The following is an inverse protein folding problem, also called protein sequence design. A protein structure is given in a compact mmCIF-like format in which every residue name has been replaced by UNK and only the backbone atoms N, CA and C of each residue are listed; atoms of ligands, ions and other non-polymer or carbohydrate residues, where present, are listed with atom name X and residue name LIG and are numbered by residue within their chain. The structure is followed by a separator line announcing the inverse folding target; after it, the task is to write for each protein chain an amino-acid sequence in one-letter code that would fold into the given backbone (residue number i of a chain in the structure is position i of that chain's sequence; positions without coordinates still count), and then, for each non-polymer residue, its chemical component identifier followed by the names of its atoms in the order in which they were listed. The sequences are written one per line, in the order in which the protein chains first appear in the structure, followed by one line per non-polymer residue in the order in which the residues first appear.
data_IF_534959302294
#
_entry.id   IF_534959302294
#
_cell.length_a   1.000
_cell.length_b   1.000
_cell.length_c   1.000
_cell.angle_alpha   90.00
_cell.angle_beta   90.00
_cell.angle_gamma   90.00
#
_symmetry.space_group_name_H-M   'P 1'
#
loop_
_entity.id
_entity.type
_entity.pdbx_description
1 polymer ?
#
# COMPACT_ATOMS: atom_id res chain seq x y z
N UNK A 1 27.98 -15.09 47.18
CA UNK A 1 26.95 -15.26 45.52
C UNK A 1 25.87 -16.54 46.66
N UNK A 2 27.07 -17.94 47.02
CA UNK A 2 26.33 -18.90 47.82
C UNK A 2 25.40 -18.47 48.96
N UNK A 3 26.30 -17.35 50.10
CA UNK A 3 25.19 -16.98 51.35
C UNK A 3 24.06 -16.79 50.66
N UNK A 4 23.73 -16.19 49.53
CA UNK A 4 22.56 -15.89 49.35
C UNK A 4 21.61 -16.56 48.63
N UNK A 5 22.15 -17.73 47.86
CA UNK A 5 21.43 -18.90 47.65
C UNK A 5 20.89 -19.50 48.96
N UNK A 6 21.60 -19.86 49.95
CA UNK A 6 21.25 -20.87 50.97
C UNK A 6 20.51 -19.59 51.64
N UNK A 7 20.45 -18.78 51.62
CA UNK A 7 19.02 -17.09 52.70
C UNK A 7 18.07 -18.07 51.92
N UNK A 8 18.05 -18.25 50.40
CA UNK A 8 16.71 -18.24 49.61
C UNK A 8 15.97 -19.70 50.11
N UNK A 9 17.30 -20.87 49.87
CA UNK A 9 16.69 -21.98 49.90
C UNK A 9 16.21 -21.96 51.19
N UNK A 10 16.44 -21.86 52.79
CA UNK A 10 15.62 -21.76 53.61
C UNK A 10 14.51 -20.97 53.52
N UNK A 11 14.38 -19.63 53.05
CA UNK A 11 13.00 -18.82 52.54
C UNK A 11 12.02 -19.63 52.34
N UNK A 12 12.67 -20.56 51.03
CA UNK A 12 11.29 -21.26 50.12
C UNK A 12 11.33 -22.63 51.14
N UNK A 13 11.92 -23.19 51.70
CA UNK A 13 11.84 -24.88 52.87
C UNK A 13 10.77 -23.91 53.76
N UNK A 14 10.85 -22.71 54.51
CA UNK A 14 9.81 -22.04 55.03
C UNK A 14 8.66 -21.54 54.78
N UNK A 15 8.84 -21.09 53.47
CA UNK A 15 7.40 -21.05 53.08
C UNK A 15 6.37 -22.25 52.49
N UNK A 16 7.28 -23.42 52.41
CA UNK A 16 6.86 -24.65 51.49
C UNK A 16 7.24 -25.78 52.83
N UNK A 17 6.68 -26.17 53.45
CA UNK A 17 7.21 -27.06 54.40
C UNK A 17 6.98 -28.76 54.23
N UNK A 18 5.97 -28.66 53.11
CA UNK A 18 5.26 -29.96 52.18
C UNK A 18 6.05 -30.28 50.92
N UNK A 19 7.19 -29.09 50.83
CA UNK A 19 8.47 -29.50 49.90
C UNK A 19 9.38 -30.16 49.88
N UNK A 20 10.29 -30.96 49.24
CA UNK A 20 11.50 -30.77 49.23
C UNK A 20 11.98 -29.54 48.77
N UNK A 21 12.79 -28.85 49.55
CA UNK A 21 13.81 -27.89 49.18
C UNK A 21 15.49 -27.86 48.72
N UNK A 22 15.95 -27.05 48.20
CA UNK A 22 17.24 -27.14 47.94
C UNK A 22 18.28 -27.19 49.22
N UNK A 23 19.24 -28.23 48.93
CA UNK A 23 20.23 -28.59 50.31
C UNK A 23 21.30 -27.08 50.48
N UNK A 24 21.51 -26.82 51.77
CA UNK A 24 22.42 -25.58 51.80
C UNK A 24 24.01 -26.24 51.14
N UNK A 25 24.72 -25.30 50.84
CA UNK A 25 25.72 -26.00 50.04
C UNK A 25 27.10 -24.68 50.90
N UNK A 26 28.52 -25.48 50.97
CA UNK A 26 29.40 -24.73 51.34
C UNK A 26 30.14 -24.56 50.21
N UNK A 27 31.28 -23.66 49.92
CA UNK A 27 32.14 -23.45 48.52
C UNK A 27 32.69 -24.63 48.27
N UNK A 28 33.20 -25.64 49.01
CA UNK A 28 34.01 -26.59 48.81
C UNK A 28 32.91 -27.74 48.13
N UNK A 29 31.78 -27.85 48.53
CA UNK A 29 30.73 -28.54 48.21
C UNK A 29 30.43 -28.12 46.42
N UNK A 30 30.29 -26.92 46.25
CA UNK A 30 30.16 -26.20 45.17
C UNK A 30 31.16 -27.04 44.19
N UNK A 31 32.36 -26.79 44.39
CA UNK A 31 33.82 -27.73 43.04
C UNK A 31 33.62 -28.98 43.38
N UNK A 32 32.71 -29.99 43.58
CA UNK A 32 32.30 -31.30 43.97
C UNK A 32 31.30 -31.78 43.15
N UNK A 33 30.32 -30.54 43.17
CA UNK A 33 29.50 -31.18 42.14
C UNK A 33 30.11 -31.47 41.05
N UNK A 34 28.67 -33.02 40.27
CA UNK A 34 29.33 -33.03 39.11
C UNK A 34 28.06 -32.64 38.37
N UNK A 35 28.48 -32.40 36.78
CA UNK A 35 27.63 -31.17 36.07
C UNK A 35 26.04 -32.43 35.94
N UNK A 36 25.55 -33.06 36.51
CA UNK A 36 24.41 -33.67 36.19
C UNK A 36 23.44 -33.44 37.22
N UNK A 37 24.19 -32.83 38.47
CA UNK A 37 23.64 -32.98 39.88
C UNK A 37 22.21 -31.44 39.54
N UNK A 38 21.14 -31.80 40.60
CA UNK A 38 20.38 -30.92 40.69
C UNK A 38 20.33 -29.56 41.27
N UNK A 39 21.22 -28.96 41.56
CA UNK A 39 21.64 -27.78 41.67
C UNK A 39 21.92 -26.82 40.29
N UNK A 40 22.37 -27.89 39.62
CA UNK A 40 22.48 -27.03 37.73
C UNK A 40 21.66 -27.33 37.06
N UNK A 41 20.27 -27.89 37.43
CA UNK A 41 19.14 -28.04 36.28
C UNK A 41 17.98 -27.61 37.86
N UNK A 42 16.62 -27.33 36.93
CA UNK A 42 15.56 -27.25 37.40
C UNK A 42 14.64 -28.65 38.29
N UNK A 43 15.39 -29.10 38.61
CA UNK A 43 14.58 -30.41 38.74
C UNK A 43 13.83 -30.77 40.75
N UNK A 44 14.79 -30.00 41.40
CA UNK A 44 14.41 -29.48 42.65
C UNK A 44 12.67 -28.75 42.47
N UNK A 45 12.75 -27.81 41.51
CA UNK A 45 11.69 -27.06 41.18
C UNK A 45 10.54 -27.47 39.98
N UNK A 46 10.40 -28.72 40.01
CA UNK A 46 9.82 -29.48 38.76
C UNK A 46 8.44 -29.89 39.52
N UNK A 47 7.36 -28.85 38.92
CA UNK A 47 5.87 -28.43 39.48
C UNK A 47 5.17 -29.78 38.47
N UNK A 48 5.63 -30.94 38.26
CA UNK A 48 4.96 -31.94 38.07
C UNK A 48 3.87 -32.65 38.25
N UNK A 49 3.72 -32.07 39.73
CA UNK A 49 2.29 -32.90 40.19
C UNK A 49 0.96 -31.30 40.07
N UNK A 50 1.56 -30.26 39.61
CA UNK A 50 0.05 -29.55 39.29
C UNK A 50 -0.66 -29.78 38.38
N UNK A 51 -1.61 -29.45 38.99
CA UNK A 51 -2.70 -29.42 37.73
C UNK A 51 -2.47 -29.26 36.50
N UNK A 52 -1.87 -28.02 36.46
CA UNK A 52 -1.61 -27.64 34.81
C UNK A 52 -0.31 -29.13 34.33
N UNK A 53 0.60 -29.56 34.82
CA UNK A 53 1.36 -30.22 34.37
C UNK A 53 0.64 -32.28 34.06
N UNK A 54 -0.51 -32.24 35.16
CA UNK A 54 -0.78 -33.80 34.88
C UNK A 54 -2.19 -33.58 34.33
N UNK A 55 -3.40 -32.63 34.87
CA UNK A 55 -4.67 -32.61 34.09
C UNK A 55 -4.78 -31.99 33.23
N UNK A 56 -5.01 -33.24 31.69
CA UNK A 56 -5.59 -32.96 30.48
C UNK A 56 -6.11 -32.02 30.54
N UNK A 57 -7.38 -31.57 31.54
CA UNK A 57 -8.14 -30.81 30.31
C UNK A 57 -7.69 -29.13 31.13
N UNK A 58 -6.97 -29.35 32.02
CA UNK A 58 -6.27 -27.93 32.32
C UNK A 58 -5.29 -27.42 31.39
N UNK A 59 -4.48 -28.54 30.61
CA UNK A 59 -3.74 -28.20 30.02
C UNK A 59 -3.84 -27.72 28.69
N UNK A 60 -5.17 -28.60 28.06
CA UNK A 60 -6.11 -28.06 26.90
C UNK A 60 -6.88 -26.66 27.27
N UNK A 61 -7.13 -26.41 28.31
CA UNK A 61 -7.72 -24.60 28.89
C UNK A 61 -6.18 -24.18 28.78
N UNK A 62 -5.37 -24.07 28.74
CA UNK A 62 -4.08 -23.39 28.90
C UNK A 62 -3.74 -23.31 27.33
N UNK A 63 -3.56 -24.31 26.62
CA UNK A 63 -3.22 -24.05 25.14
C UNK A 63 -4.73 -23.54 24.63
N UNK A 64 -5.84 -23.26 24.54
CA UNK A 64 -6.77 -22.97 23.65
C UNK A 64 -7.05 -21.15 24.59
N UNK A 65 -6.74 -20.84 25.60
CA UNK A 65 -6.46 -19.00 25.91
C UNK A 65 -5.49 -18.77 25.52
N UNK A 66 -4.03 -19.59 25.37
CA UNK A 66 -2.87 -19.13 24.51
C UNK A 66 -3.03 -19.29 23.32
N UNK A 67 -4.00 -19.99 22.60
CA UNK A 67 -4.27 -19.60 21.26
C UNK A 67 -5.10 -18.49 20.92
N UNK A 68 -6.15 -18.26 22.05
CA UNK A 68 -6.72 -17.32 21.76
C UNK A 68 -6.02 -15.51 21.84
N UNK A 69 -5.24 -16.04 23.08
CA UNK A 69 -4.38 -14.53 23.10
C UNK A 69 -3.61 -14.04 21.95
N UNK A 70 -2.90 -15.26 21.56
CA UNK A 70 -1.92 -15.08 20.08
C UNK A 70 -3.15 -14.76 19.01
N UNK A 71 -4.16 -14.78 18.54
CA UNK A 71 -5.12 -14.94 17.59
C UNK A 71 -5.97 -13.27 17.88
N UNK A 72 -5.86 -12.83 19.12
CA UNK A 72 -6.57 -11.09 19.38
C UNK A 72 -4.90 -10.59 19.16
N UNK A 73 -3.52 -10.84 19.44
CA UNK A 73 -2.24 -10.21 19.10
C UNK A 73 -2.18 -10.05 17.22
N UNK A 74 -2.63 -10.79 16.88
CA UNK A 74 -2.15 -11.70 15.64
C UNK A 74 -3.27 -10.29 15.07
N UNK A 75 -4.36 -10.15 15.11
CA UNK A 75 -5.69 -8.89 15.00
C UNK A 75 -5.19 -7.53 14.90
N UNK A 76 -4.75 -7.50 15.92
CA UNK A 76 -3.90 -6.03 16.27
C UNK A 76 -2.26 -5.54 15.11
N UNK A 77 -1.53 -6.62 15.07
CA UNK A 77 -0.35 -6.82 14.56
C UNK A 77 -1.19 -6.20 13.02
N UNK A 78 -1.68 -6.87 12.74
CA UNK A 78 -2.55 -6.76 11.21
C UNK A 78 -3.00 -5.84 10.98
N UNK A 79 -3.19 -5.17 11.83
CA UNK A 79 -3.95 -3.61 11.98
C UNK A 79 -3.17 -2.46 11.98
N UNK A 80 -1.82 -2.75 12.74
CA UNK A 80 -0.69 -2.29 12.29
C UNK A 80 0.25 -2.03 11.35
N UNK A 81 0.37 -3.53 10.56
CA UNK A 81 0.70 -3.25 9.45
C UNK A 81 -0.05 -2.68 7.85
N UNK A 82 -1.17 -2.90 8.18
CA UNK A 82 -1.94 -2.25 7.07
C UNK A 82 -2.04 -0.35 7.18
N UNK A 83 -1.75 0.05 8.68
CA UNK A 83 -1.74 1.61 8.59
C UNK A 83 -0.26 1.95 7.84
N UNK A 84 0.60 1.15 8.01
CA UNK A 84 2.28 1.15 7.92
C UNK A 84 2.04 1.11 6.28
N UNK A 85 1.55 0.40 5.89
CA UNK A 85 1.47 -0.65 4.11
C UNK A 85 1.01 1.12 3.56
N UNK A 86 -0.59 1.72 4.31
CA UNK A 86 -1.01 2.27 3.99
C UNK A 86 -0.72 4.18 4.05
N UNK A 87 0.13 3.90 5.24
CA UNK A 87 1.38 5.88 5.46
C UNK A 87 2.51 5.09 4.68
N UNK A 88 3.33 4.29 4.11
CA UNK A 88 4.14 4.36 3.17
C UNK A 88 3.77 4.11 2.02
N UNK A 89 2.47 3.81 1.32
CA UNK A 89 1.92 4.85 0.31
C UNK A 89 1.57 5.70 -0.30
N UNK A 90 0.84 6.54 1.06
CA UNK A 90 0.59 7.92 0.71
C UNK A 90 1.91 8.88 0.88
N UNK A 91 2.81 8.09 1.59
CA UNK A 91 4.23 9.46 1.91
C UNK A 91 4.86 9.19 0.53
N UNK A 92 5.03 7.82 -0.50
CA UNK A 92 5.76 7.58 -1.47
C UNK A 92 4.95 8.05 -2.79
N UNK A 93 3.49 8.17 -2.47
CA UNK A 93 2.76 9.29 -3.34
C UNK A 93 3.32 10.56 -3.52
N UNK A 94 3.02 10.95 -2.38
CA UNK A 94 3.32 12.83 -2.11
C UNK A 94 4.70 13.01 -2.44
N UNK A 95 5.71 12.23 -2.18
CA UNK A 95 7.34 12.47 -2.54
C UNK A 95 7.15 12.11 -4.15
N UNK A 96 6.42 11.28 -4.91
CA UNK A 96 6.57 11.14 -6.18
C UNK A 96 6.10 12.22 -6.82
N UNK A 97 4.82 12.58 -6.75
CA UNK A 97 3.84 13.74 -6.67
C UNK A 97 5.05 15.03 -7.04
N UNK A 98 5.82 15.29 -5.68
CA UNK A 98 6.45 16.25 -6.22
C UNK A 98 7.70 16.83 -6.82
N UNK A 99 8.08 15.23 -6.91
CA UNK A 99 9.41 15.10 -8.20
C UNK A 99 8.93 15.41 -9.10
N UNK A 100 7.51 15.01 -9.57
CA UNK A 100 6.75 15.22 -10.57
C UNK A 100 6.72 16.46 -11.06
N UNK A 101 6.64 17.46 -10.41
CA UNK A 101 5.98 18.64 -10.17
C UNK A 101 7.24 19.80 -10.04
N UNK A 102 8.66 19.02 -10.04
CA UNK A 102 9.53 19.82 -10.06
C UNK A 102 10.21 19.73 -11.24
N UNK A 103 9.91 18.30 -11.99
CA UNK A 103 10.72 17.83 -12.96
C UNK A 103 9.99 18.44 -14.32
N UNK A 104 8.56 18.94 -14.10
CA UNK A 104 7.64 19.80 -15.15
C UNK A 104 8.20 21.43 -14.98
N UNK A 105 8.09 21.70 -13.58
CA UNK A 105 8.37 23.08 -13.85
C UNK A 105 9.58 23.15 -14.54
N UNK A 106 10.45 22.85 -13.78
CA UNK A 106 12.05 23.14 -14.23
C UNK A 106 12.35 22.44 -15.24
N UNK A 107 12.52 23.27 -16.96
CA UNK A 107 13.25 22.53 -17.92
C UNK A 107 14.61 22.10 -17.52
N UNK A 108 14.61 21.40 -18.03
CA UNK A 108 16.43 20.62 -18.49
C UNK A 108 17.23 21.75 -18.86
N UNK A 109 17.30 23.05 -19.15
CA UNK A 109 18.08 24.19 -19.45
C UNK A 109 18.22 25.45 -18.43
N UNK A 110 17.67 24.73 -17.14
CA UNK A 110 18.08 25.32 -16.09
C UNK A 110 19.23 25.43 -15.62
N UNK A 111 20.20 26.19 -14.80
CA UNK A 111 21.30 25.91 -14.87
C UNK A 111 20.97 25.62 -12.91
N UNK A 112 19.57 25.99 -12.11
CA UNK A 112 19.72 25.35 -10.96
C UNK A 112 19.23 24.23 -10.84
N UNK A 113 19.34 23.16 -10.44
CA UNK A 113 18.91 21.86 -10.08
C UNK A 113 18.09 22.37 -8.71
N UNK A 114 16.96 22.05 -8.45
CA UNK A 114 15.71 21.95 -7.04
C UNK A 114 16.55 21.41 -6.18
N UNK A 115 16.39 21.57 -5.33
CA UNK A 115 16.84 20.90 -3.60
C UNK A 115 16.24 19.51 -3.89
N UNK A 116 14.79 19.18 -4.40
CA UNK A 116 13.79 18.09 -4.37
C UNK A 116 14.83 16.97 -4.90
N UNK A 117 15.12 17.20 -6.36
CA UNK A 117 15.78 16.84 -7.37
C UNK A 117 17.30 15.92 -7.74
N UNK A 118 17.88 17.08 -6.65
CA UNK A 118 19.34 17.12 -6.41
C UNK A 118 19.52 15.20 -6.04
N UNK A 119 19.19 14.73 -5.07
CA UNK A 119 19.68 13.38 -4.56
C UNK A 119 19.16 12.75 -5.74
N UNK A 120 17.90 12.85 -6.59
CA UNK A 120 17.73 11.60 -8.09
C UNK A 120 18.63 12.03 -9.13
N UNK A 121 19.02 13.25 -9.18
CA UNK A 121 20.01 13.35 -10.46
C UNK A 121 21.18 13.36 -10.30
N UNK A 122 21.49 13.73 -8.76
CA UNK A 122 23.12 12.66 -8.40
C UNK A 122 23.53 11.90 -7.97
N UNK A 123 22.32 10.23 -8.24
CA UNK A 123 22.45 9.66 -7.74
C UNK A 123 23.14 8.60 -9.09
N UNK A 124 24.25 7.25 -8.38
CA UNK A 124 25.51 6.87 -8.75
C UNK A 124 24.68 6.12 -10.31
N UNK A 125 23.50 5.69 -10.45
CA UNK A 125 22.93 5.15 -11.38
C UNK A 125 22.73 6.12 -12.95
N UNK A 126 22.32 7.24 -12.30
CA UNK A 126 22.03 8.64 -13.49
C UNK A 126 23.59 8.79 -13.40
N UNK A 127 24.78 8.79 -13.05
CA UNK A 127 26.05 9.17 -13.24
C UNK A 127 26.77 8.92 -14.50
N UNK A 128 26.05 7.86 -15.57
CA UNK A 128 26.46 7.22 -16.47
C UNK A 128 26.47 8.58 -17.51
N UNK A 129 24.80 9.17 -17.54
CA UNK A 129 25.31 10.35 -18.94
C UNK A 129 25.86 11.03 -18.58
N UNK A 130 26.17 11.90 -19.70
CA UNK A 130 26.80 13.18 -19.84
C UNK A 130 26.21 13.98 -19.62
N UNK A 131 25.51 14.69 -19.86
CA UNK A 131 24.87 15.96 -19.92
C UNK A 131 23.47 16.12 -18.89
N UNK A 132 23.03 17.12 -18.52
CA UNK A 132 21.78 16.95 -17.92
C UNK A 132 20.66 16.74 -18.58
N UNK A 133 20.06 17.26 -19.60
CA UNK A 133 19.26 16.42 -20.40
C UNK A 133 18.82 15.24 -20.26
N UNK A 134 19.59 14.16 -20.59
CA UNK A 134 19.79 12.77 -20.52
C UNK A 134 19.07 12.33 -19.19
N UNK A 135 19.73 13.09 -18.28
CA UNK A 135 19.45 12.61 -16.40
C UNK A 135 18.21 12.75 -16.21
N UNK A 136 17.66 13.83 -16.80
CA UNK A 136 16.03 14.55 -16.42
C UNK A 136 15.45 13.63 -17.33
N UNK A 137 15.44 13.05 -19.00
CA UNK A 137 14.54 12.20 -19.34
C UNK A 137 14.70 10.98 -18.45
N UNK A 138 15.80 10.52 -17.79
CA UNK A 138 15.68 9.27 -17.20
C UNK A 138 15.14 9.40 -15.80
N UNK A 139 15.19 10.45 -14.94
CA UNK A 139 14.69 10.71 -14.03
C UNK A 139 12.97 10.77 -14.02
N UNK A 140 12.54 11.57 -15.09
CA UNK A 140 11.75 11.59 -15.59
C UNK A 140 10.83 10.37 -15.78
N UNK A 141 11.17 9.42 -16.52
CA UNK A 141 11.32 7.75 -16.64
C UNK A 141 10.89 6.96 -15.30
N UNK A 142 12.14 7.08 -14.59
CA UNK A 142 11.86 6.83 -13.10
C UNK A 142 10.88 6.91 -12.25
N UNK A 143 10.24 8.41 -12.20
CA UNK A 143 9.65 9.22 -11.66
C UNK A 143 7.98 8.56 -11.63
N UNK A 144 7.96 8.88 -13.01
CA UNK A 144 6.56 8.13 -14.10
C UNK A 144 6.11 6.98 -13.46
N UNK A 145 7.45 6.20 -13.94
CA UNK A 145 6.98 4.45 -13.71
C UNK A 145 6.92 4.24 -12.03
N UNK A 146 7.65 5.00 -11.07
CA UNK A 146 7.38 4.76 -10.02
C UNK A 146 6.03 4.90 -9.51
N UNK A 147 5.43 6.26 -10.14
CA UNK A 147 3.78 6.61 -9.94
C UNK A 147 3.05 5.75 -10.20
N UNK A 148 3.42 5.62 -11.12
CA UNK A 148 2.28 4.12 -11.91
C UNK A 148 2.12 2.62 -10.93
N UNK A 149 3.32 2.89 -10.53
CA UNK A 149 3.57 1.28 -9.42
C UNK A 149 2.55 1.30 -8.39
N UNK A 150 2.77 2.77 -7.78
CA UNK A 150 2.05 3.08 -6.53
C UNK A 150 0.49 3.84 -6.12
N UNK A 151 0.44 3.83 -7.77
CA UNK A 151 -0.91 3.76 -7.54
C UNK A 151 -1.67 2.83 -8.15
N UNK A 152 -1.01 1.72 -9.01
CA UNK A 152 -1.91 0.31 -8.88
C UNK A 152 -1.80 -0.27 -7.79
N UNK A 153 -0.69 0.14 -7.50
CA UNK A 153 -0.93 -0.71 -5.56
C UNK A 153 -1.94 -0.18 -4.85
N UNK A 154 -2.11 1.45 -4.97
CA UNK A 154 -2.80 1.78 -4.53
C UNK A 154 -4.63 1.05 -4.69
N UNK A 155 -4.54 1.88 -6.43
CA UNK A 155 -6.26 1.00 -6.00
C UNK A 155 -6.74 -0.45 -5.81
N UNK A 156 -5.14 -0.99 -6.60
CA UNK A 156 -5.94 -2.42 -5.89
C UNK A 156 -6.14 -2.87 -4.32
N UNK A 157 -5.39 -2.30 -3.53
CA UNK A 157 -5.21 -2.78 -2.21
C UNK A 157 -6.51 -1.32 -1.16
N UNK A 158 -7.24 -0.35 -1.84
CA UNK A 158 -8.28 0.14 -1.59
C UNK A 158 -9.38 -0.68 -1.63
N UNK A 159 -9.81 -1.60 -2.29
CA UNK A 159 -10.96 -2.86 -2.16
C UNK A 159 -10.98 -3.62 -0.55
N UNK A 160 -9.62 -3.45 0.06
CA UNK A 160 -9.46 -4.56 1.07
C UNK A 160 -9.09 -3.80 2.09
N UNK A 161 -8.05 -2.78 2.03
CA UNK A 161 -7.31 -1.67 3.33
C UNK A 161 -8.24 -1.22 4.20
N UNK A 162 -8.99 -0.34 3.66
CA UNK A 162 -10.05 0.39 4.47
C UNK A 162 -10.70 -0.07 5.40
N UNK A 163 -11.23 -1.48 4.27
CA UNK A 163 -11.94 -2.22 5.70
C UNK A 163 -11.38 -3.47 7.01
N UNK A 164 -9.71 -3.36 6.36
CA UNK A 164 -9.27 -4.06 7.64
C UNK A 164 -8.88 -3.11 8.61
N UNK A 165 -8.75 -1.91 8.27
CA UNK A 165 -8.72 -0.73 9.00
C UNK A 165 -9.43 -0.40 10.21
N UNK A 166 -10.88 -0.45 9.20
CA UNK A 166 -12.24 -0.45 10.47
C UNK A 166 -12.42 -1.50 11.41
N UNK A 167 -11.87 -2.46 11.01
CA UNK A 167 -11.99 -3.35 11.96
C UNK A 167 -10.87 -4.08 12.83
N UNK A 168 -9.73 -2.59 13.11
CA UNK A 168 -8.51 -2.90 13.77
C UNK A 168 -8.73 -1.99 15.19
N UNK A 169 -8.52 -2.28 15.76
CA UNK A 169 -7.98 -1.00 17.06
C UNK A 169 -7.61 0.16 16.33
N UNK A 170 -8.66 1.53 16.99
CA UNK A 170 -7.80 2.74 16.52
C UNK A 170 -6.75 3.07 16.64
N UNK A 171 -5.78 4.17 16.21
CA UNK A 171 -5.15 4.53 16.72
C UNK A 171 -4.72 6.37 16.08
N UNK A 172 -3.83 6.68 16.81
CA UNK A 172 -3.23 8.12 16.91
C UNK A 172 -2.97 8.42 15.17
N UNK A 173 -3.88 9.59 14.64
CA UNK A 173 -3.29 9.66 13.02
C UNK A 173 -4.58 9.00 12.03
N UNK A 174 -5.07 7.68 12.67
CA UNK A 174 -6.05 7.50 11.47
C UNK A 174 -7.29 7.94 10.78
N UNK A 175 -7.58 9.03 11.40
CA UNK A 175 -8.45 10.02 10.52
C UNK A 175 -7.95 11.24 9.01
N UNK A 176 -6.82 11.32 9.86
CA UNK A 176 -5.79 11.89 8.96
C UNK A 176 -5.18 10.89 7.76
N UNK A 177 -5.18 9.58 8.27
CA UNK A 177 -4.17 8.71 7.01
C UNK A 177 -5.72 8.19 6.47
N UNK A 178 -6.79 7.97 6.58
CA UNK A 178 -7.57 7.49 6.03
C UNK A 178 -8.30 8.79 4.80
N UNK A 179 -8.23 9.64 5.49
CA UNK A 179 -8.54 10.64 4.67
C UNK A 179 -7.83 11.20 3.35
N UNK A 180 -6.20 10.93 3.87
CA UNK A 180 -5.29 11.50 2.45
C UNK A 180 -5.54 10.10 1.57
N UNK A 181 -5.32 9.16 2.17
CA UNK A 181 -5.33 7.93 1.20
C UNK A 181 -6.68 7.76 0.26
N UNK A 182 -8.13 8.24 0.61
CA UNK A 182 -9.58 8.48 0.26
C UNK A 182 -9.16 9.33 -1.16
N UNK A 183 -8.52 10.61 -0.81
CA UNK A 183 -8.28 11.98 -1.32
C UNK A 183 -6.86 11.41 -2.44
N UNK A 184 -5.88 10.81 -2.37
CA UNK A 184 -5.18 10.16 -3.65
C UNK A 184 -5.74 9.24 -4.43
N UNK A 185 -6.43 8.48 -3.76
CA UNK A 185 -6.98 7.25 -4.62
C UNK A 185 -8.41 7.80 -5.19
N UNK A 186 -9.33 8.27 -5.61
CA UNK A 186 -9.90 9.58 -5.68
C UNK A 186 -9.33 9.74 -7.01
N UNK A 187 -8.07 11.06 -6.70
CA UNK A 187 -7.91 11.40 -8.27
C UNK A 187 -7.15 10.55 -8.85
N UNK A 188 -6.36 9.67 -8.16
CA UNK A 188 -5.90 8.27 -9.01
C UNK A 188 -6.74 7.85 -10.48
N UNK A 189 -8.05 7.22 -9.47
CA UNK A 189 -9.32 7.24 -10.61
C UNK A 189 -9.78 7.79 -11.27
N UNK A 190 -10.00 9.34 -11.06
CA UNK A 190 -10.11 10.57 -11.97
C UNK A 190 -9.14 10.44 -13.25
N UNK A 191 -7.98 10.54 -12.71
CA UNK A 191 -6.94 10.59 -13.85
C UNK A 191 -7.06 9.56 -14.56
N UNK A 192 -7.46 8.24 -14.04
CA UNK A 192 -7.50 6.43 -15.22
C UNK A 192 -8.98 6.96 -16.34
N UNK A 193 -9.73 7.48 -15.32
CA UNK A 193 -11.31 7.60 -16.12
C UNK A 193 -11.33 8.57 -17.29
N UNK A 194 -10.53 9.49 -17.40
CA UNK A 194 -9.86 10.41 -18.35
C UNK A 194 -8.80 9.90 -19.13
N UNK A 195 -8.15 8.97 -19.19
CA UNK A 195 -7.20 8.40 -20.16
C UNK A 195 -5.69 9.09 -19.60
N UNK A 196 -5.71 9.85 -18.54
CA UNK A 196 -4.26 10.71 -18.38
C UNK A 196 -3.09 10.11 -17.77
N UNK A 197 -3.72 8.99 -17.20
CA UNK A 197 -2.09 7.98 -16.42
C UNK A 197 -1.88 7.25 -17.33
N UNK A 198 -1.14 7.55 -18.31
CA UNK A 198 -0.23 7.10 -19.57
C UNK A 198 0.34 5.92 -18.77
N UNK A 199 -0.04 4.38 -19.62
CA UNK A 199 0.93 3.21 -19.33
C UNK A 199 2.44 3.42 -20.50
N UNK A 200 2.92 4.25 -20.65
CA UNK A 200 3.83 4.93 -21.44
C UNK A 200 4.38 5.47 -20.64
N UNK A 201 6.27 4.34 -20.17
CA UNK A 201 7.04 5.04 -19.49
C UNK A 201 7.50 6.55 -19.49
N UNK A 202 7.63 7.35 -18.72
CA UNK A 202 7.89 8.70 -18.76
C UNK A 202 6.90 9.90 -19.28
N UNK A 203 5.72 9.37 -19.71
CA UNK A 203 4.99 10.43 -20.55
C UNK A 203 3.95 11.06 -19.81
N UNK A 204 4.71 12.09 -19.07
CA UNK A 204 4.55 13.17 -17.88
C UNK A 204 3.42 14.34 -18.63
N UNK A 205 2.37 14.81 -18.02
CA UNK A 205 1.19 15.53 -18.51
C UNK A 205 1.36 16.23 -17.59
N UNK A 206 1.19 18.04 -17.83
CA UNK A 206 1.16 18.92 -16.79
C UNK A 206 -0.75 19.03 -16.44
N UNK A 207 -1.60 18.12 -17.51
CA UNK A 207 -2.80 18.01 -17.24
C UNK A 207 -3.16 16.69 -16.05
N UNK A 208 -2.51 15.27 -16.23
CA UNK A 208 -2.68 14.36 -14.97
C UNK A 208 -1.68 15.20 -13.49
N UNK A 209 -0.72 16.06 -13.49
CA UNK A 209 -0.21 17.04 -12.46
C UNK A 209 -1.44 17.23 -11.65
N UNK A 210 -2.45 18.16 -12.58
CA UNK A 210 -3.54 19.04 -12.17
C UNK A 210 -4.41 18.35 -11.41
N UNK A 211 -4.89 16.92 -11.94
CA UNK A 211 -5.71 16.39 -11.41
C UNK A 211 -5.13 15.86 -10.24
N UNK A 212 -3.78 15.52 -10.38
CA UNK A 212 -3.31 14.86 -9.02
C UNK A 212 -3.11 15.59 -8.27
N UNK A 213 -2.91 16.87 -7.89
CA UNK A 213 -3.26 18.12 -6.96
C UNK A 213 -4.64 18.40 -6.83
N UNK A 214 -5.59 17.74 -7.09
CA UNK A 214 -7.53 18.15 -7.32
C UNK A 214 -7.86 18.94 -7.61
N UNK A 215 -7.40 18.90 -9.42
CA UNK A 215 -7.88 19.21 -10.19
C UNK A 215 -9.06 18.76 -11.08
N UNK A 216 -10.02 19.32 -11.73
CA UNK A 216 -11.28 18.88 -12.11
C UNK A 216 -10.88 18.87 -13.43
N UNK A 217 -11.00 17.81 -14.06
CA UNK A 217 -10.45 17.76 -15.67
C UNK A 217 -11.52 18.57 -16.54
N UNK A 218 -12.47 18.50 -16.00
CA UNK A 218 -13.80 19.39 -16.96
C UNK A 218 -13.09 21.04 -16.99
N UNK A 219 -13.11 21.39 -16.03
CA UNK A 219 -11.83 23.05 -15.56
C UNK A 219 -10.76 23.54 -17.00
N UNK A 220 -10.46 22.16 -17.34
CA UNK A 220 -9.66 21.96 -18.12
C UNK A 220 -9.78 22.66 -19.82
N UNK A 221 -8.88 23.84 -20.14
CA UNK A 221 -9.44 24.18 -21.48
C UNK A 221 -9.60 22.75 -22.44
N UNK A 222 -10.72 22.88 -23.22
CA UNK A 222 -10.59 21.34 -24.07
C UNK A 222 -9.48 22.27 -24.60
N UNK A 223 -8.74 21.08 -25.38
CA UNK A 223 -7.57 21.60 -26.06
C UNK A 223 -8.01 21.88 -27.37
N UNK A 224 -7.76 23.26 -27.47
CA UNK A 224 -7.98 23.58 -29.39
C UNK A 224 -7.39 23.29 -29.99
N UNK A 225 -8.09 22.11 -30.62
CA UNK A 225 -7.57 21.31 -32.17
C UNK A 225 -6.35 20.17 -31.51
N UNK A 226 -7.28 19.23 -31.89
CA UNK A 226 -7.12 17.98 -32.18
C UNK A 226 -8.29 18.40 -33.96
N UNK A 227 -7.53 19.00 -34.80
CA UNK A 227 -8.55 19.08 -36.03
C UNK A 227 -8.71 17.58 -35.89
N UNK A 228 -9.15 16.53 -35.48
CA UNK A 228 -9.35 15.57 -36.09
C UNK A 228 -11.06 16.07 -36.48
N UNK A 229 -11.48 15.87 -37.48
CA UNK A 229 -12.91 16.40 -38.06
C UNK A 229 -13.25 14.80 -36.94
N UNK A 230 -13.87 15.76 -35.54
CA UNK A 230 -15.55 15.07 -35.45
C UNK A 230 -16.62 15.65 -36.74
N UNK A 231 -16.71 15.28 -37.65
CA UNK A 231 -17.94 14.74 -38.25
C UNK A 231 -19.04 14.72 -37.45
N UNK A 232 -19.51 14.98 -36.90
CA UNK A 232 -21.20 15.02 -36.22
C UNK A 232 -21.56 14.29 -36.72
N UNK A 233 -21.61 13.20 -36.73
CA UNK A 233 -22.32 11.94 -37.49
C UNK A 233 -23.53 12.02 -37.11
N UNK A 234 -24.16 13.25 -38.59
CA UNK A 234 -25.76 13.42 -37.56
C UNK A 234 -26.13 12.48 -39.13
N UNK A 235 -26.14 11.24 -38.79
CA UNK A 235 -27.12 10.28 -38.98
C UNK A 235 -28.46 10.26 -39.33
N UNK A 236 -29.23 11.11 -38.43
CA UNK A 236 -30.42 11.85 -38.56
C UNK A 236 -30.82 12.30 -39.63
N UNK A 237 -29.75 13.51 -40.35
CA UNK A 237 -29.43 14.13 -41.82
C UNK A 237 -29.22 13.44 -42.70
N UNK A 238 -28.40 12.43 -42.50
CA UNK A 238 -27.64 11.65 -43.68
C UNK A 238 -28.72 10.59 -44.20
N UNK A 239 -29.67 9.88 -43.11
CA UNK A 239 -30.62 9.13 -43.16
C UNK A 239 -31.99 9.77 -43.89
N UNK A 240 -32.28 11.39 -43.51
CA UNK A 240 -33.05 12.08 -44.10
C UNK A 240 -32.89 12.10 -45.53
N UNK A 241 -31.75 12.51 -45.59
CA UNK A 241 -30.94 12.99 -47.23
C UNK A 241 -31.07 11.59 -47.79
N UNK A 242 -30.83 10.52 -47.29
CA UNK A 242 -31.64 9.11 -48.12
C UNK A 242 -32.21 8.71 -48.26
N UNK A 243 -33.51 8.79 -47.34
CA UNK A 243 -35.19 8.47 -47.34
C UNK A 243 -35.68 9.59 -48.39
N UNK A 244 -35.40 11.08 -48.73
CA UNK A 244 -35.42 12.11 -49.31
C UNK A 244 -34.96 11.45 -51.02
N UNK A 245 -34.21 11.10 -51.56
CA UNK A 245 -33.61 10.55 -52.70
C UNK A 245 -33.77 8.99 -52.50
N UNK A 246 -34.47 8.40 -52.17
CA UNK A 246 -35.28 7.10 -52.63
C UNK A 246 -36.85 7.28 -52.87
N UNK A 247 -37.24 8.39 -51.93
CA UNK A 247 -38.71 8.92 -52.24
C UNK A 247 -38.47 9.53 -53.66
N UNK A 248 -37.61 10.52 -53.85
CA UNK A 248 -37.63 11.16 -55.52
C UNK A 248 -37.68 9.72 -56.41
N UNK A 249 -36.64 9.32 -56.13
CA UNK A 249 -36.72 7.77 -57.59
C UNK A 249 -37.31 7.49 -57.26
N UNK A 250 -37.88 6.90 -56.24
CA UNK A 250 -39.44 5.91 -56.33
C UNK A 250 -40.76 6.47 -56.90
N UNK A 251 -40.58 8.11 -57.07
CA UNK A 251 -41.89 8.38 -57.46
C UNK A 251 -41.17 8.63 -59.11
N UNK A 252 -40.32 9.40 -59.59
CA UNK A 252 -39.75 8.89 -60.85
C UNK A 252 -39.62 8.08 -61.47
N UNK A 253 -39.47 6.53 -60.56
CA UNK A 253 -40.28 4.95 -61.37
C UNK A 253 -41.55 5.01 -61.56
N UNK A 254 -42.25 5.75 -60.44
CA UNK A 254 -43.61 5.20 -60.51
C UNK A 254 -44.34 6.26 -61.67
N UNK A 255 -43.73 7.69 -62.41
CA UNK A 255 -44.11 7.77 -63.49
C UNK A 255 -44.06 7.31 -64.73
N UNK A 256 -42.62 6.63 -64.33
CA UNK A 256 -42.42 6.27 -65.78
C UNK A 256 -42.86 5.10 -66.29
N UNK A 257 -43.35 3.88 -65.50
CA UNK A 257 -44.20 2.73 -65.13
C UNK A 257 -45.57 3.23 -65.55
N UNK A 258 -46.15 4.60 -64.86
CA UNK A 258 -47.68 4.53 -65.42
C UNK A 258 -47.73 5.64 -67.08
N UNK A 259 -46.54 6.24 -67.21
CA UNK A 259 -46.55 6.10 -68.60
C UNK A 259 -46.38 5.84 -69.85
N UNK A 260 -46.24 4.17 -69.30
CA UNK A 260 -45.60 3.40 -70.46
C UNK A 260 -46.81 2.44 -71.25
N UNK A 261 -48.05 2.90 -70.65
CA UNK A 261 -48.87 1.84 -70.55
C UNK A 261 -50.10 2.44 -71.64
N UNK A 262 -50.04 3.63 -72.19
CA UNK A 262 -51.19 3.74 -73.28
C UNK A 262 -50.85 3.42 -75.04
#
# INVERSE_FOLDING_TARGET
MLDKYNKLGREFIAANPGRPGPRSLEYNDLLELQPDDTFWNDGLFTNGSEPWAIDTLTQRGIRRLASLQRGQEEVRRLGWEVRRSMRWATQRHERLLLLFGELEEYPTDNPMVPPALQSLLGHRYLSAHTNLAEKWDSATLIVHSSFLEISELQLDWDSRLPKLFQKTTPQDGDDTLISVWAQQVTRIKRAVDHGLLSQVPGDMTSELLFVLYGGHPESLPMAFGDSGDEEEDNEESYLADIENILTETMQADLVQESGAND
#
